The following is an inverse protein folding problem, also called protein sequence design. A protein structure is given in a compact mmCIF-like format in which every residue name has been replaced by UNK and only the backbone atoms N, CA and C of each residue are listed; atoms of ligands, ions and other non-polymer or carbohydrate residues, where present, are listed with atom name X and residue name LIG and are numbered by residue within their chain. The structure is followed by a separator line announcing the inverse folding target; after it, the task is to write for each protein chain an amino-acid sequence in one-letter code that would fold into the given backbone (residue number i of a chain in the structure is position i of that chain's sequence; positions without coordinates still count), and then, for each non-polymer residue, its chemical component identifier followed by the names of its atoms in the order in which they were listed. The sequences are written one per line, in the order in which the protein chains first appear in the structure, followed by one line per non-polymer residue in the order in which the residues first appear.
data_IF_717014823095
#
_entry.id   IF_717014823095
#
_cell.length_a   1.000
_cell.length_b   1.000
_cell.length_c   1.000
_cell.angle_alpha   90.00
_cell.angle_beta   90.00
_cell.angle_gamma   90.00
#
_symmetry.space_group_name_H-M   'P 1'
#
loop_
_entity.id
_entity.type
_entity.pdbx_description
1 polymer ?
#
# COMPACT_ATOMS: atom_id res chain seq x y z
N UNK A 1 -4.58 51.44 7.99
CA UNK A 1 -3.38 50.35 8.03
C UNK A 1 -3.63 49.14 8.39
N UNK A 2 -4.61 48.58 9.81
CA UNK A 2 -4.32 47.75 10.53
C UNK A 2 -4.79 46.33 9.39
N UNK A 3 -5.61 46.70 8.03
CA UNK A 3 -6.18 45.85 7.67
C UNK A 3 -4.93 45.22 6.36
N UNK A 4 -4.19 45.96 6.24
CA UNK A 4 -2.97 45.79 4.79
C UNK A 4 -1.79 44.79 5.66
N UNK A 5 -1.59 45.07 7.07
CA UNK A 5 -0.40 44.22 8.06
C UNK A 5 -1.51 43.15 8.10
N UNK A 6 -2.52 42.68 8.57
CA UNK A 6 -3.53 41.78 8.63
C UNK A 6 -3.52 40.94 7.54
N UNK A 7 -3.81 41.31 6.59
CA UNK A 7 -3.73 41.09 4.63
C UNK A 7 -2.27 40.35 4.44
N UNK A 8 -1.55 41.08 4.78
CA UNK A 8 -0.17 40.84 4.55
C UNK A 8 0.41 39.77 5.10
N UNK A 9 0.05 39.14 6.46
CA UNK A 9 0.15 38.14 7.58
C UNK A 9 -0.26 36.73 7.20
N UNK A 10 -1.68 36.94 6.66
CA UNK A 10 -2.87 35.99 6.24
C UNK A 10 -1.95 35.69 4.72
N UNK A 11 -1.57 36.53 3.95
CA UNK A 11 -0.95 36.19 2.77
C UNK A 11 0.37 35.50 2.78
N UNK A 12 1.19 35.98 3.70
CA UNK A 12 2.03 34.87 4.02
C UNK A 12 2.28 33.09 4.82
N UNK A 13 1.36 32.76 5.49
CA UNK A 13 0.74 32.28 6.29
C UNK A 13 0.20 31.01 4.86
N UNK A 14 -0.41 31.68 4.06
CA UNK A 14 -0.85 30.79 3.25
C UNK A 14 0.05 29.88 2.15
N UNK A 15 0.47 31.31 1.93
CA UNK A 15 2.08 31.14 0.50
C UNK A 15 2.76 29.35 1.85
N UNK A 16 3.06 29.84 2.96
CA UNK A 16 3.92 29.08 3.68
C UNK A 16 3.30 28.03 4.08
N UNK A 17 1.77 27.34 4.55
CA UNK A 17 0.85 26.36 4.26
C UNK A 17 0.86 25.74 2.86
N UNK A 18 0.92 26.40 1.46
CA UNK A 18 1.12 25.75 0.45
C UNK A 18 2.53 25.13 0.23
N UNK A 19 3.41 25.79 0.84
CA UNK A 19 4.87 25.31 0.34
C UNK A 19 5.10 23.77 1.40
N UNK A 20 4.42 23.97 2.56
CA UNK A 20 4.04 22.89 3.18
C UNK A 20 3.45 21.59 2.76
N UNK A 21 2.36 22.15 2.36
CA UNK A 21 1.82 20.93 1.10
C UNK A 21 2.36 20.42 -0.01
N UNK A 22 2.89 21.45 -0.85
CA UNK A 22 3.88 20.43 -1.94
C UNK A 22 5.14 19.79 -1.05
N UNK A 23 5.80 20.13 0.07
CA UNK A 23 6.57 19.34 0.55
C UNK A 23 6.19 17.98 1.09
N UNK A 24 5.33 18.13 1.91
CA UNK A 24 4.95 16.44 2.12
C UNK A 24 4.43 15.70 1.11
N UNK A 25 4.07 16.47 0.31
CA UNK A 25 3.33 15.62 -1.22
C UNK A 25 4.77 14.97 -1.77
N UNK A 26 5.81 15.84 -2.08
CA UNK A 26 7.16 15.26 -2.63
C UNK A 26 7.65 14.18 -1.85
N UNK A 27 7.69 14.22 -0.44
CA UNK A 27 8.49 13.27 0.05
C UNK A 27 8.40 11.76 0.31
N UNK A 28 7.27 11.69 -0.35
CA UNK A 28 6.85 9.74 -0.72
C UNK A 28 7.40 9.60 -2.41
N UNK A 29 8.00 10.77 -3.16
CA UNK A 29 8.63 10.17 -4.41
C UNK A 29 9.98 10.56 -4.18
N UNK A 30 10.48 11.43 -2.92
CA UNK A 30 11.60 11.21 -2.85
C UNK A 30 12.03 10.04 -2.02
N UNK A 31 11.42 9.47 -1.07
CA UNK A 31 11.39 8.43 -0.54
C UNK A 31 12.05 7.22 -1.30
N UNK A 32 10.84 7.54 -2.19
CA UNK A 32 10.99 5.75 -2.87
C UNK A 32 12.41 5.81 -3.83
N UNK A 33 12.59 7.12 -4.47
CA UNK A 33 13.70 7.26 -5.40
C UNK A 33 15.22 6.96 -4.98
N UNK A 34 14.92 7.11 -3.54
CA UNK A 34 15.96 6.87 -2.67
C UNK A 34 16.12 5.57 -1.90
N UNK A 35 14.99 4.58 -2.09
CA UNK A 35 14.26 3.57 -1.54
C UNK A 35 15.30 1.97 -2.15
N UNK A 36 15.22 1.56 -1.18
CA UNK A 36 16.15 -0.29 -1.49
C UNK A 36 15.20 -0.78 -2.38
N UNK A 37 16.20 -1.40 -3.44
CA UNK A 37 15.55 -2.27 -4.05
C UNK A 37 14.67 -3.76 -3.78
N UNK A 38 14.04 -4.23 -4.00
CA UNK A 38 13.14 -5.38 -3.12
C UNK A 38 12.69 -6.38 -4.46
N UNK A 39 13.03 -7.41 -5.15
CA UNK A 39 12.66 -8.48 -5.64
C UNK A 39 12.09 -9.55 -4.75
N UNK A 40 10.48 -9.75 -5.32
CA UNK A 40 9.63 -10.47 -4.98
C UNK A 40 8.80 -10.92 -5.72
N UNK A 41 8.13 -11.93 -6.09
CA UNK A 41 7.39 -12.93 -7.00
C UNK A 41 7.95 -12.23 -8.56
N UNK A 42 8.94 -12.38 -8.74
CA UNK A 42 9.35 -11.86 -10.33
C UNK A 42 8.96 -10.37 -10.63
N UNK A 43 8.88 -9.41 -9.49
CA UNK A 43 8.55 -8.09 -9.46
C UNK A 43 9.86 -7.53 -8.65
N UNK A 44 10.22 -6.38 -9.22
CA UNK A 44 10.96 -5.43 -8.09
C UNK A 44 10.01 -4.55 -7.67
N UNK A 45 10.35 -4.19 -6.46
CA UNK A 45 9.77 -3.10 -5.46
C UNK A 45 11.16 -2.29 -5.01
N UNK A 46 10.00 -0.63 -4.95
CA UNK A 46 11.53 -0.13 -3.79
C UNK A 46 10.93 0.38 -2.80
N UNK A 47 11.26 -0.15 -2.14
CA UNK A 47 10.64 -0.19 -0.29
C UNK A 47 11.67 1.17 0.38
N UNK A 48 10.89 2.09 1.22
CA UNK A 48 11.56 3.28 2.19
C UNK A 48 12.65 2.35 2.83
N UNK A 49 12.94 3.20 2.88
CA UNK A 49 15.27 2.76 4.48
C UNK A 49 14.72 2.57 5.35
N UNK A 50 13.13 3.26 5.63
CA UNK A 50 12.70 2.95 7.51
C UNK A 50 12.09 2.05 7.53
N UNK A 51 12.05 1.25 6.43
CA UNK A 51 10.70 -0.09 6.57
C UNK A 51 11.86 -1.46 7.10
N UNK A 52 11.80 -1.30 7.93
CA UNK A 52 12.42 -2.73 8.69
C UNK A 52 12.07 -3.93 8.64
N UNK A 53 13.15 -5.09 7.41
CA UNK A 53 12.33 -6.45 8.14
C UNK A 53 12.75 -6.95 9.45
N UNK A 54 10.74 -7.29 9.48
CA UNK A 54 11.07 -7.48 10.99
C UNK A 54 10.51 -9.47 11.12
N UNK A 55 10.45 -10.39 9.45
CA UNK A 55 10.48 -11.14 9.36
C UNK A 55 10.47 -11.98 8.37
N UNK A 56 11.10 -12.87 7.93
CA UNK A 56 11.77 -13.49 6.36
C UNK A 56 11.11 -14.93 6.19
N UNK A 57 10.99 -15.61 5.46
CA UNK A 57 10.80 -16.32 5.12
C UNK A 57 10.94 -16.68 3.43
N UNK A 58 10.96 -18.28 3.06
CA UNK A 58 11.20 -18.04 1.31
C UNK A 58 9.83 -17.49 1.08
N UNK A 59 8.57 -17.41 1.61
CA UNK A 59 7.38 -17.29 1.45
C UNK A 59 6.67 -16.22 1.65
N UNK A 60 7.64 -15.93 2.83
CA UNK A 60 6.89 -14.64 4.02
C UNK A 60 7.79 -13.78 4.16
N UNK A 61 7.62 -12.00 4.25
CA UNK A 61 8.25 -11.02 4.26
C UNK A 61 7.24 -10.54 5.31
N UNK A 62 7.80 -9.47 6.03
CA UNK A 62 7.13 -8.69 6.82
C UNK A 62 8.13 -7.53 7.31
N UNK A 63 7.20 -6.40 7.16
CA UNK A 63 8.33 -5.05 7.28
C UNK A 63 7.54 -3.97 8.17
N UNK A 64 7.99 -3.54 9.16
CA UNK A 64 7.25 -2.50 10.14
C UNK A 64 8.25 -1.35 10.21
N UNK A 65 7.62 -0.43 10.90
CA UNK A 65 8.50 0.72 11.74
C UNK A 65 8.72 0.72 13.04
N UNK A 66 10.31 0.03 12.87
CA UNK A 66 10.83 -0.22 14.54
C UNK A 66 11.41 1.32 15.28
N UNK A 67 11.25 2.46 14.50
CA UNK A 67 11.59 3.61 14.65
C UNK A 67 10.75 4.38 15.58
N UNK A 68 9.35 4.36 15.00
CA UNK A 68 8.05 4.76 15.70
C UNK A 68 7.18 3.57 16.56
N UNK A 69 5.86 4.32 17.01
CA UNK A 69 4.82 3.44 17.62
C UNK A 69 4.09 3.58 17.44
N UNK A 70 4.22 3.52 15.78
CA UNK A 70 2.81 3.53 14.60
C UNK A 70 2.78 1.56 14.65
N UNK A 71 1.51 1.11 14.80
CA UNK A 71 1.05 -0.11 14.56
C UNK A 71 0.66 -0.30 12.43
N UNK A 72 1.90 -0.05 12.32
CA UNK A 72 1.72 -0.32 10.50
C UNK A 72 2.70 -1.62 10.21
N UNK A 73 2.46 -2.25 8.88
CA UNK A 73 3.26 -3.19 8.99
C UNK A 73 2.68 -3.30 7.79
N UNK A 74 3.82 -3.71 6.60
CA UNK A 74 3.39 -4.47 5.48
C UNK A 74 3.96 -6.23 5.31
N UNK A 75 3.14 -6.65 4.61
CA UNK A 75 3.17 -8.05 4.51
C UNK A 75 3.42 -8.54 2.91
N UNK A 76 4.84 -9.03 2.63
CA UNK A 76 4.81 -9.99 1.60
C UNK A 76 4.76 -11.55 1.64
N UNK A 77 3.36 -11.91 0.90
CA UNK A 77 2.84 -13.50 0.83
C UNK A 77 2.93 -14.14 -0.27
N UNK A 78 3.82 -15.21 -0.62
CA UNK A 78 3.27 -16.45 -1.92
C UNK A 78 2.15 -17.25 -1.25
N UNK A 79 1.08 -16.67 -1.70
CA UNK A 79 -0.35 -17.31 -1.62
C UNK A 79 -0.45 -18.80 -1.60
N UNK A 80 0.04 -19.80 -1.22
CA UNK A 80 -0.52 -21.13 -1.35
C UNK A 80 -1.65 -21.56 -1.76
N UNK A 81 -2.92 -20.95 -2.44
CA UNK A 81 -3.41 -21.13 -3.40
C UNK A 81 -3.63 -21.65 -4.84
N UNK A 82 -4.54 -23.21 -4.98
CA UNK A 82 -4.90 -23.48 -6.35
C UNK A 82 -5.74 -23.41 -7.17
N UNK A 83 -5.33 -22.32 -8.23
CA UNK A 83 -6.09 -21.64 -9.22
C UNK A 83 -6.55 -22.95 -9.73
N UNK A 84 -7.75 -22.85 -9.60
CA UNK A 84 -8.24 -23.72 -10.67
C UNK A 84 -9.15 -22.82 -12.12
N UNK A 85 -8.33 -23.28 -13.10
CA UNK A 85 -8.59 -22.71 -14.36
C UNK A 85 -9.83 -21.53 -14.59
N UNK A 86 -10.70 -21.99 -14.38
CA UNK A 86 -11.81 -21.10 -14.11
C UNK A 86 -12.02 -20.21 -12.86
N UNK A 87 -10.75 -19.70 -12.06
CA UNK A 87 -10.78 -18.57 -10.73
C UNK A 87 -10.20 -17.31 -11.24
N UNK A 88 -10.62 -16.52 -10.87
CA UNK A 88 -9.95 -15.00 -10.89
C UNK A 88 -9.30 -14.31 -9.58
N UNK A 89 -8.48 -13.38 -9.88
CA UNK A 89 -8.09 -12.87 -8.50
C UNK A 89 -8.85 -12.34 -7.82
N UNK A 90 -10.43 -12.09 -7.71
CA UNK A 90 -11.41 -11.64 -7.06
C UNK A 90 -11.66 -12.95 -6.08
N UNK A 91 -11.50 -13.95 -6.64
CA UNK A 91 -12.35 -15.12 -6.23
C UNK A 91 -10.40 -15.61 -5.05
N UNK A 92 -9.79 -15.23 -5.14
CA UNK A 92 -8.62 -15.33 -4.54
C UNK A 92 -8.42 -14.13 -3.12
N UNK A 93 -8.57 -13.35 -3.33
CA UNK A 93 -9.33 -12.11 -2.63
C UNK A 93 -10.33 -12.42 -1.76
N UNK A 94 -11.36 -12.82 -2.34
CA UNK A 94 -12.72 -13.43 -1.27
C UNK A 94 -11.89 -13.98 -0.23
N UNK A 95 -11.30 -15.71 -0.77
CA UNK A 95 -11.03 -16.39 -0.27
C UNK A 95 -9.82 -15.95 1.01
N UNK A 96 -8.93 -15.18 0.83
CA UNK A 96 -8.14 -14.68 1.57
C UNK A 96 -8.35 -13.78 2.69
N UNK A 97 -9.60 -13.03 2.29
CA UNK A 97 -10.54 -12.22 3.12
C UNK A 97 -11.25 -12.84 4.08
N UNK A 98 -11.78 -14.13 3.86
CA UNK A 98 -12.12 -14.50 4.68
C UNK A 98 -11.61 -16.01 5.61
N UNK A 99 -10.21 -16.24 4.76
CA UNK A 99 -8.87 -16.50 6.02
C UNK A 99 -8.40 -15.75 7.38
N UNK A 100 -8.68 -14.31 6.55
CA UNK A 100 -8.22 -13.11 7.55
C UNK A 100 -9.22 -12.93 8.65
N UNK A 101 -11.02 -13.29 8.40
CA UNK A 101 -11.43 -12.52 8.53
C UNK A 101 -12.20 -11.20 8.69
N UNK A 102 -12.08 -10.64 7.47
CA UNK A 102 -11.84 -9.58 6.90
C UNK A 102 -13.42 -8.94 6.67
N UNK A 103 -13.93 -7.85 7.25
CA UNK A 103 -15.19 -7.61 6.72
C UNK A 103 -15.00 -6.12 6.43
N UNK A 104 -15.50 -5.67 5.00
CA UNK A 104 -14.61 -4.74 4.66
C UNK A 104 -16.03 -3.33 4.69
N UNK A 105 -15.87 -1.96 4.52
CA UNK A 105 -16.94 -1.21 4.80
C UNK A 105 -17.61 -1.28 3.56
N UNK A 106 -18.09 -1.37 2.88
CA UNK A 106 -18.88 -1.22 1.50
C UNK A 106 -18.71 0.05 0.71
N UNK A 107 -18.84 1.17 1.83
CA UNK A 107 -18.85 2.32 0.85
C UNK A 107 -17.40 2.73 0.73
N UNK A 108 -16.34 2.20 1.65
CA UNK A 108 -14.77 2.68 1.17
C UNK A 108 -13.89 1.61 0.67
N UNK A 109 -14.42 0.85 -0.28
CA UNK A 109 -13.82 -0.39 -0.68
C UNK A 109 -13.15 0.43 -2.45
N UNK A 110 -12.14 0.40 -2.51
CA UNK A 110 -11.92 0.66 -4.01
C UNK A 110 -10.60 -0.89 -4.13
N UNK A 111 -11.40 -1.19 -5.25
CA UNK A 111 -11.42 -1.95 -6.21
C UNK A 111 -11.00 -1.93 -7.68
N UNK A 112 -9.46 -1.86 -8.00
CA UNK A 112 -8.79 -1.34 -8.99
C UNK A 112 -7.37 -2.22 -9.85
N UNK A 113 -7.07 -1.80 -11.06
CA UNK A 113 -5.96 -2.50 -11.39
C UNK A 113 -5.04 -1.68 -11.58
N UNK A 114 -3.95 -2.33 -10.55
CA UNK A 114 -2.74 -1.05 -11.02
C UNK A 114 -2.30 -0.40 -12.15
N UNK A 115 -2.57 0.78 -12.72
CA UNK A 115 -1.69 1.05 -14.21
C UNK A 115 -0.70 1.01 -14.76
N UNK A 116 0.11 0.58 -13.71
CA UNK A 116 1.36 0.52 -14.59
C UNK A 116 1.88 -1.44 -14.23
N UNK A 117 0.76 -1.49 -13.69
CA UNK A 117 0.91 -3.09 -14.02
C UNK A 117 0.06 -3.31 -15.36
N UNK A 118 -0.80 -2.90 -15.91
CA UNK A 118 -1.43 -3.63 -17.33
C UNK A 118 -0.34 -3.66 -18.13
N UNK A 119 0.58 -2.74 -18.13
CA UNK A 119 1.98 -2.92 -19.41
C UNK A 119 2.40 -4.51 -18.77
N UNK A 120 2.40 -5.18 -17.87
CA UNK A 120 2.74 -6.67 -17.89
C UNK A 120 1.60 -7.53 -18.05
N UNK A 121 0.46 -6.89 -18.47
CA UNK A 121 -0.54 -7.98 -18.68
C UNK A 121 0.13 -9.23 -19.91
N UNK A 122 0.45 -8.64 -20.92
CA UNK A 122 1.49 -9.26 -22.22
C UNK A 122 2.35 -9.98 -21.65
N UNK A 123 3.41 -9.81 -20.66
CA UNK A 123 4.06 -10.69 -20.01
C UNK A 123 3.37 -11.72 -19.18
N UNK A 124 1.92 -11.88 -18.97
CA UNK A 124 1.41 -12.67 -18.47
C UNK A 124 1.61 -12.72 -16.63
N UNK A 125 1.81 -11.65 -16.23
CA UNK A 125 1.54 -10.65 -14.76
C UNK A 125 -0.33 -10.15 -15.20
N UNK A 126 -0.89 -10.94 -13.84
CA UNK A 126 -2.33 -10.28 -14.11
C UNK A 126 -2.15 -9.30 -12.14
N UNK A 127 -2.68 -8.53 -11.95
CA UNK A 127 -3.07 -7.68 -10.21
C UNK A 127 -4.46 -7.17 -10.52
N UNK A 128 -4.89 -6.90 -8.92
CA UNK A 128 -5.80 -6.98 -8.30
C UNK A 128 -5.39 -6.09 -7.39
N UNK A 129 -5.67 -4.63 -6.96
CA UNK A 129 -5.48 -3.80 -5.57
C UNK A 129 -7.01 -3.69 -5.39
N UNK A 130 -6.95 -3.43 -4.05
CA UNK A 130 -8.16 -3.41 -3.13
C UNK A 130 -7.51 -2.71 -1.82
N UNK A 131 -8.48 -1.75 -1.74
CA UNK A 131 -7.88 -0.25 -0.44
C UNK A 131 -9.01 -0.14 0.17
N UNK A 132 -9.16 -0.08 1.36
CA UNK A 132 -10.09 0.18 2.20
C UNK A 132 -10.14 0.24 3.55
N UNK A 133 -11.08 0.34 4.31
CA UNK A 133 -11.58 0.06 5.79
C UNK A 133 -12.03 -1.20 6.24
N UNK A 134 -11.27 -1.99 6.65
CA UNK A 134 -12.06 -3.35 7.51
C UNK A 134 -12.36 -3.47 9.13
N UNK A 135 -13.28 -4.39 9.27
CA UNK A 135 -12.92 -4.82 10.50
C UNK A 135 -12.68 -6.66 10.25
N UNK A 136 -11.66 -6.74 11.55
CA UNK A 136 -10.87 -7.91 11.54
C UNK A 136 -11.21 -8.53 12.88
N UNK A 137 -11.61 -9.64 12.55
CA UNK A 137 -12.50 -11.03 13.99
C UNK A 137 -13.04 -10.08 14.58
N UNK A 138 -13.88 -9.11 14.00
CA UNK A 138 -15.43 -8.48 14.80
C UNK A 138 -14.72 -7.70 15.18
N UNK A 139 -13.66 -7.46 15.89
CA UNK A 139 -13.36 -6.15 16.94
C UNK A 139 -12.33 -4.97 16.19
N UNK A 140 -11.34 -5.05 15.47
CA UNK A 140 -10.35 -4.64 15.33
C UNK A 140 -10.33 -3.85 13.55
N UNK A 141 -10.88 -2.44 13.97
CA UNK A 141 -11.24 -1.82 12.78
C UNK A 141 -9.60 -0.99 12.42
N UNK A 142 -9.56 -1.39 10.69
CA UNK A 142 -8.07 -1.25 9.97
C UNK A 142 -8.34 -0.61 9.26
N UNK A 143 -7.22 -0.30 8.58
CA UNK A 143 -7.46 0.43 7.19
C UNK A 143 -6.11 0.14 6.62
N UNK A 144 -6.35 -0.90 5.64
CA UNK A 144 -5.87 -1.62 4.69
C UNK A 144 -5.71 -1.41 2.92
N UNK A 145 -4.39 -1.96 2.50
CA UNK A 145 -4.43 -1.97 0.98
C UNK A 145 -3.87 -3.47 0.36
N UNK A 146 -4.09 -3.70 -0.26
CA UNK A 146 -3.64 -5.29 -0.64
C UNK A 146 -3.65 -5.19 -2.30
N UNK A 147 -1.89 -5.44 -2.45
CA UNK A 147 -2.31 -5.85 -3.96
C UNK A 147 -1.82 -7.31 -4.02
N UNK A 148 -2.54 -8.14 -5.04
CA UNK A 148 -2.81 -9.31 -5.32
C UNK A 148 -2.47 -9.44 -6.66
N UNK A 149 -1.48 -10.38 -7.30
CA UNK A 149 -0.72 -10.09 -8.35
C UNK A 149 -0.30 -12.22 -8.48
N UNK A 150 -0.66 -12.22 -10.14
CA UNK A 150 -0.27 -13.18 -10.32
C UNK A 150 0.75 -13.42 -11.42
N UNK A 151 1.95 -14.10 -11.35
CA UNK A 151 2.59 -14.45 -12.11
C UNK A 151 3.29 -16.10 -12.62
N UNK A 152 2.91 -16.28 -13.95
CA UNK A 152 3.09 -17.71 -14.06
C UNK A 152 1.82 -17.95 -13.47
N UNK A 153 2.03 -19.36 -12.76
CA UNK A 153 1.20 -20.19 -11.95
C UNK A 153 1.22 -19.82 -10.10
N UNK A 154 1.93 -19.04 -9.67
CA UNK A 154 1.75 -18.09 -8.54
C UNK A 154 1.09 -17.13 -8.01
N UNK A 155 0.65 -17.24 -6.95
CA UNK A 155 -0.13 -16.07 -6.45
C UNK A 155 1.19 -15.44 -5.52
N UNK A 156 0.84 -14.05 -5.53
CA UNK A 156 1.73 -13.54 -4.42
C UNK A 156 0.56 -12.22 -4.28
N UNK A 157 0.11 -11.80 -2.43
CA UNK A 157 -0.36 -10.95 -2.03
C UNK A 157 0.57 -10.23 -1.34
N UNK A 158 0.50 -8.81 -1.45
CA UNK A 158 1.29 -7.80 -0.88
C UNK A 158 0.33 -6.89 0.02
N UNK A 159 -0.04 -6.83 1.22
CA UNK A 159 -0.59 -6.07 1.98
C UNK A 159 0.04 -4.97 3.10
N UNK A 160 -0.53 -3.88 3.15
CA UNK A 160 -0.35 -2.96 3.93
C UNK A 160 -1.39 -2.69 4.99
N UNK A 161 -0.98 -2.75 6.24
CA UNK A 161 -2.04 -2.97 7.34
C UNK A 161 -1.60 -2.14 8.65
N UNK A 162 -2.49 -0.99 8.85
CA UNK A 162 -2.63 -0.17 9.99
C UNK A 162 -4.08 0.02 10.90
N UNK A 163 -3.87 0.47 11.91
CA UNK A 163 -4.72 1.01 12.44
C UNK A 163 -5.49 2.38 11.67
N UNK A 164 -7.03 2.39 11.79
CA UNK A 164 -7.38 3.61 11.35
C UNK A 164 -6.84 4.85 11.20
N UNK A 165 -6.30 5.27 12.70
CA UNK A 165 -5.70 6.37 12.90
C UNK A 165 -3.86 6.48 11.96
N UNK A 166 -3.56 5.59 11.71
CA UNK A 166 -2.45 5.40 10.92
C UNK A 166 -2.55 5.28 9.86
N UNK A 167 -3.29 5.02 9.18
CA UNK A 167 -3.40 4.52 7.53
C UNK A 167 -2.57 5.10 6.82
N UNK A 168 -2.94 7.15 7.02
CA UNK A 168 -2.33 8.11 6.03
C UNK A 168 -0.54 8.47 6.39
N UNK A 169 -0.46 7.59 7.20
CA UNK A 169 1.60 7.52 7.39
C UNK A 169 2.19 7.01 6.35
N UNK A 170 2.33 5.75 6.61
CA UNK A 170 2.46 4.87 5.90
C UNK A 170 1.74 4.45 4.44
N UNK A 171 0.83 4.54 4.48
CA UNK A 171 -0.05 4.41 3.31
C UNK A 171 0.21 5.02 1.75
N UNK A 172 0.16 5.89 1.73
CA UNK A 172 0.82 6.77 0.80
C UNK A 172 2.37 6.78 0.49
N UNK A 173 3.15 5.55 1.40
CA UNK A 173 4.45 4.76 0.52
C UNK A 173 4.39 3.73 0.22
N UNK A 174 3.22 3.00 1.04
CA UNK A 174 2.62 2.17 -0.52
C UNK A 174 2.12 2.19 -1.33
N UNK A 175 1.06 2.50 -1.52
CA UNK A 175 0.56 3.37 -3.02
C UNK A 175 1.55 3.92 -4.00
N UNK A 176 2.92 4.72 -3.31
CA UNK A 176 3.63 4.83 -4.18
C UNK A 176 4.55 3.36 -4.79
N UNK A 177 4.90 2.81 -3.25
CA UNK A 177 5.82 1.62 -4.09
C UNK A 177 4.91 0.63 -5.40
N UNK A 178 3.47 0.20 -5.11
CA UNK A 178 3.01 -0.33 -5.77
C UNK A 178 2.93 0.97 -7.33
N UNK A 179 2.59 1.90 -7.36
CA UNK A 179 2.27 2.71 -8.61
C UNK A 179 4.08 2.76 -9.33
N UNK A 180 4.78 2.36 -8.90
CA UNK A 180 6.52 1.86 -9.33
C UNK A 180 7.23 0.64 -9.60
N UNK A 181 6.38 -0.17 -9.22
CA UNK A 181 6.80 -1.58 -9.41
C UNK A 181 6.88 -1.67 -10.62
N UNK A 182 8.59 -2.41 -11.17
CA UNK A 182 9.32 -2.57 -12.32
C UNK A 182 8.90 -4.10 -12.35
N UNK A 183 9.78 -4.73 -13.58
CA UNK A 183 10.12 -5.94 -13.84
C UNK A 183 11.59 -6.39 -13.97
#
# INVERSE_FOLDING_TARGET
MENIFGWSVLTIILVYLTYMAFSIKNETKVALATGKEFRFGGLLFNIPLWWTETFSSDEKYIFERTDTRYDWRATFLKYNFKLNETQNLQDVFESYAIEKKLVFDEENVIIKVPENIISFSDIGVEALRIEGTATQDDEHRLYIDILIFKNADEIFIVESKSSILNGLLEGPFFEQMIANITK
#
